data_IF_215513615471
#
_entry.id   IF_215513615471
#
_cell.length_a   1.000
_cell.length_b   1.000
_cell.length_c   1.000
_cell.angle_alpha   90.00
_cell.angle_beta   90.00
_cell.angle_gamma   90.00
#
_symmetry.space_group_name_H-M   'P 1'
#
loop_
_entity.id
_entity.type
_entity.pdbx_description
1 polymer ?
#
# COMPACT_ATOMS: atom_id res chain seq x y z
N UNK A 1 3.32 -17.92 15.74
CA UNK A 1 3.82 -16.05 15.93
C UNK A 1 3.46 -15.65 14.00
N UNK A 2 3.23 -14.47 14.49
CA UNK A 2 2.30 -13.50 13.30
C UNK A 2 3.94 -13.35 12.42
N UNK A 3 4.46 -13.43 11.83
CA UNK A 3 5.46 -12.95 10.86
C UNK A 3 5.50 -11.57 10.37
N UNK A 4 6.44 -11.12 11.04
CA UNK A 4 6.45 -9.60 10.66
C UNK A 4 7.57 -9.00 9.83
N UNK A 5 7.61 -8.29 8.82
CA UNK A 5 8.80 -7.82 8.25
C UNK A 5 9.35 -6.95 9.00
N UNK A 6 10.93 -6.41 8.83
CA UNK A 6 11.38 -5.15 8.98
C UNK A 6 11.18 -4.08 7.46
N UNK A 7 10.24 -3.49 7.57
CA UNK A 7 10.75 -2.26 6.51
C UNK A 7 11.61 -1.16 7.20
N UNK A 8 12.06 -0.83 5.82
CA UNK A 8 13.18 0.59 6.28
C UNK A 8 12.15 1.64 5.28
N UNK A 9 12.11 2.71 5.35
CA UNK A 9 11.42 3.94 4.77
C UNK A 9 12.46 5.01 4.08
N UNK A 10 12.08 5.73 3.45
CA UNK A 10 13.04 6.86 2.68
C UNK A 10 13.64 7.77 3.98
N UNK A 11 12.91 7.69 4.62
CA UNK A 11 13.49 8.55 5.92
C UNK A 11 14.20 8.01 7.01
N UNK A 12 14.87 6.39 6.40
CA UNK A 12 15.26 5.45 7.40
C UNK A 12 14.52 5.19 8.36
N UNK A 13 13.26 5.89 8.58
CA UNK A 13 12.18 5.24 9.90
C UNK A 13 12.13 3.46 9.76
N UNK A 14 11.90 2.72 10.97
CA UNK A 14 12.05 1.30 10.70
C UNK A 14 10.65 1.08 11.19
N UNK A 15 9.94 0.35 10.66
CA UNK A 15 8.65 -0.25 10.91
C UNK A 15 8.51 -1.52 11.05
N UNK A 16 7.93 -2.74 12.26
CA UNK A 16 7.61 -3.75 11.95
C UNK A 16 6.31 -3.59 10.98
N UNK A 17 6.23 -4.49 10.30
CA UNK A 17 5.14 -4.60 8.91
C UNK A 17 4.31 -6.52 9.33
N UNK A 18 3.10 -6.19 8.94
CA UNK A 18 2.30 -7.43 9.09
C UNK A 18 1.59 -7.46 7.75
N UNK A 19 2.05 -8.44 7.18
CA UNK A 19 1.50 -8.67 5.61
C UNK A 19 0.04 -8.79 5.82
N UNK A 20 -0.58 -8.27 5.04
CA UNK A 20 -2.45 -8.25 4.47
C UNK A 20 -2.38 -8.81 2.91
N UNK A 21 -2.69 -10.28 2.65
CA UNK A 21 -2.44 -10.58 1.50
C UNK A 21 -4.02 -11.24 1.25
N UNK A 22 -4.84 -10.81 1.88
CA UNK A 22 -6.69 -10.91 2.15
C UNK A 22 -7.43 -10.40 0.77
N UNK A 23 -7.96 -11.80 0.15
CA UNK A 23 -8.75 -11.32 -0.87
C UNK A 23 -10.32 -10.37 -0.90
N UNK A 24 -10.93 -10.95 0.25
CA UNK A 24 -12.04 -10.22 0.69
C UNK A 24 -12.21 -9.29 1.35
N UNK A 25 -13.01 -7.97 1.61
CA UNK A 25 -13.59 -6.98 2.60
C UNK A 25 -13.82 -7.65 3.96
N UNK A 26 -14.16 -8.67 4.03
CA UNK A 26 -13.89 -9.03 5.16
C UNK A 26 -12.87 -9.48 6.44
N UNK A 27 -12.15 -10.55 5.11
CA UNK A 27 -11.01 -11.34 5.76
C UNK A 27 -9.87 -9.64 5.64
N UNK A 28 -9.45 -8.73 4.92
CA UNK A 28 -8.63 -7.91 4.52
C UNK A 28 -8.58 -6.79 6.14
N UNK A 29 -10.70 -6.44 6.30
CA UNK A 29 -10.75 -6.05 7.78
C UNK A 29 -10.22 -6.55 9.31
N UNK A 30 -10.76 -7.88 8.65
CA UNK A 30 -10.42 -8.81 10.13
C UNK A 30 -8.64 -8.92 10.63
N UNK A 31 -8.26 -8.65 9.54
CA UNK A 31 -6.56 -8.68 9.75
C UNK A 31 -6.26 -8.01 10.31
N UNK A 32 -7.01 -6.55 9.69
CA UNK A 32 -6.42 -5.02 10.10
C UNK A 32 -6.81 -4.70 11.49
N UNK A 33 -7.93 -5.21 12.00
CA UNK A 33 -8.35 -5.38 13.24
C UNK A 33 -7.26 -6.12 14.44
N UNK A 34 -6.59 -7.17 14.03
CA UNK A 34 -5.76 -7.57 14.64
C UNK A 34 -4.20 -7.40 15.21
N UNK A 35 -4.05 -6.01 14.22
CA UNK A 35 -2.64 -5.23 13.60
C UNK A 35 -2.44 -4.97 15.16
N UNK A 36 -2.09 -4.86 16.11
CA UNK A 36 -1.56 -3.94 17.29
C UNK A 36 -0.55 -2.68 16.74
N UNK A 37 -1.84 -1.66 17.12
CA UNK A 37 -1.55 -0.48 16.29
C UNK A 37 -0.43 0.16 17.09
N UNK A 38 -0.16 0.06 18.52
CA UNK A 38 0.91 0.98 19.37
C UNK A 38 2.27 0.11 18.88
N UNK A 39 2.58 -0.86 17.85
CA UNK A 39 4.16 -1.45 17.50
C UNK A 39 3.67 -2.20 16.01
N UNK A 40 3.30 -2.01 15.61
CA UNK A 40 2.63 -2.67 14.49
C UNK A 40 2.25 -1.73 13.36
N UNK A 41 2.54 -2.28 12.05
CA UNK A 41 2.10 -0.87 10.81
C UNK A 41 1.73 -2.12 9.74
N UNK A 42 0.33 -2.15 9.18
CA UNK A 42 0.25 -3.68 8.42
C UNK A 42 0.23 -2.70 6.99
N UNK A 43 0.73 -3.92 6.03
CA UNK A 43 1.11 -3.82 4.73
C UNK A 43 -0.24 -4.24 4.07
N UNK A 44 -1.07 -3.51 3.09
CA UNK A 44 -1.85 -3.92 2.34
C UNK A 44 -1.82 -4.20 1.10
N UNK A 45 -1.53 -5.19 0.85
CA UNK A 45 -1.24 -6.16 -0.44
C UNK A 45 -2.41 -6.06 -1.95
N UNK A 46 -2.72 -4.79 -2.02
CA UNK A 46 -4.03 -4.72 -2.91
C UNK A 46 -3.77 -5.39 -3.98
N UNK A 47 -2.87 -5.62 -4.72
CA UNK A 47 -3.08 -6.19 -5.89
C UNK A 47 -3.18 -8.06 -5.56
N UNK A 48 -3.56 -8.58 -4.29
CA UNK A 48 -4.27 -9.92 -3.81
C UNK A 48 -5.97 -9.69 -4.08
N UNK A 49 -6.73 -8.38 -3.50
CA UNK A 49 -7.42 -7.84 -3.39
C UNK A 49 -8.45 -8.51 -4.69
N UNK A 50 -9.70 -9.12 -4.28
CA UNK A 50 -10.24 -9.03 -5.47
C UNK A 50 -10.97 -8.46 -6.51
N UNK A 51 -11.25 -7.43 -6.08
CA UNK A 51 -11.69 -5.85 -7.07
C UNK A 51 -10.10 -4.85 -6.86
N UNK A 52 -9.03 -5.55 -7.04
CA UNK A 52 -7.80 -4.16 -7.19
C UNK A 52 -8.27 -3.62 -8.33
N UNK A 53 -8.88 -3.62 -9.13
CA UNK A 53 -8.74 -2.61 -10.33
C UNK A 53 -10.02 -2.02 -10.23
N UNK A 54 -11.18 -1.67 -9.03
CA UNK A 54 -11.98 -1.31 -9.30
C UNK A 54 -11.90 0.00 -8.41
N UNK A 55 -11.34 0.91 -8.69
CA UNK A 55 -10.95 2.24 -7.66
C UNK A 55 -12.23 2.37 -6.74
N UNK A 56 -13.77 2.26 -6.75
CA UNK A 56 -15.04 2.73 -5.91
C UNK A 56 -14.71 1.75 -4.70
N UNK A 57 -14.66 0.29 -5.44
CA UNK A 57 -14.31 -0.77 -4.15
C UNK A 57 -12.79 -0.39 -3.09
N UNK A 58 -11.92 -0.12 -4.20
CA UNK A 58 -10.20 -0.01 -2.90
C UNK A 58 -11.14 1.47 -2.27
N UNK A 59 -11.89 2.65 -2.41
CA UNK A 59 -11.93 3.99 -1.88
C UNK A 59 -12.88 3.50 -0.73
N UNK A 60 -14.07 2.75 -0.99
CA UNK A 60 -15.01 2.05 -0.16
C UNK A 60 -14.46 1.23 1.12
N UNK A 61 -13.84 0.44 1.00
CA UNK A 61 -13.09 -0.31 1.77
C UNK A 61 -11.33 0.03 2.54
N UNK A 62 -11.17 0.59 2.27
CA UNK A 62 -10.40 1.80 2.68
C UNK A 62 -11.06 3.11 3.69
N UNK A 63 -11.57 3.14 3.21
CA UNK A 63 -13.03 4.29 4.20
C UNK A 63 -13.24 3.04 5.85
N UNK A 64 -14.09 2.00 5.38
CA UNK A 64 -14.03 1.17 6.12
C UNK A 64 -13.30 0.92 7.37
N UNK A 65 -11.67 0.52 6.50
CA UNK A 65 -10.63 0.08 7.46
C UNK A 65 -10.39 1.22 8.34
N UNK A 66 -10.35 2.57 7.90
CA UNK A 66 -10.49 3.42 8.43
C UNK A 66 -11.34 3.64 9.78
N UNK A 67 -12.67 3.53 9.88
CA UNK A 67 -13.33 3.90 10.37
C UNK A 67 -13.53 2.81 11.47
N UNK A 68 -13.50 1.49 11.42
CA UNK A 68 -12.98 0.07 12.02
C UNK A 68 -11.62 0.35 13.07
N UNK A 69 -10.33 0.63 12.64
CA UNK A 69 -9.35 0.68 12.79
C UNK A 69 -8.58 2.05 12.78
N UNK A 70 -9.05 3.19 13.15
CA UNK A 70 -8.66 4.48 13.24
C UNK A 70 -7.10 5.00 13.88
N UNK A 71 -6.46 4.14 14.42
CA UNK A 71 -4.86 4.16 14.99
C UNK A 71 -4.69 3.25 14.05
N UNK A 72 -4.53 2.58 13.10
CA UNK A 72 -3.87 1.54 12.24
C UNK A 72 -2.64 2.43 11.11
N UNK A 73 -2.01 1.78 11.09
CA UNK A 73 -1.16 2.57 10.48
C UNK A 73 -1.12 1.86 9.27
N UNK A 74 -0.90 2.42 8.01
CA UNK A 74 -1.12 1.56 6.35
C UNK A 74 0.07 1.34 5.68
N UNK A 75 0.62 0.84 5.14
CA UNK A 75 1.51 0.48 3.87
C UNK A 75 0.48 0.15 2.56
N UNK A 76 0.15 1.27 2.04
CA UNK A 76 -0.34 0.61 0.81
C UNK A 76 0.63 0.22 -0.31
N UNK A 77 0.57 -1.26 -0.59
CA UNK A 77 1.56 -1.89 -1.99
C UNK A 77 0.15 -2.24 -2.53
N UNK A 78 0.59 -1.91 -4.55
CA UNK A 78 0.32 -2.67 -5.44
C UNK A 78 1.88 -2.90 -5.94
N UNK A 79 1.60 -4.55 -6.05
CA UNK A 79 2.60 -4.94 -6.46
C UNK A 79 2.55 -5.34 -7.97
N UNK A 80 4.01 -5.10 -8.86
CA UNK A 80 3.33 -5.03 -10.38
C UNK A 80 3.79 -7.23 -10.47
N UNK A 81 2.92 -7.24 -11.31
CA UNK A 81 3.31 -9.02 -11.89
C UNK A 81 4.68 -9.13 -11.90
N UNK A 82 5.51 -8.32 -13.00
CA UNK A 82 6.84 -8.14 -12.56
C UNK A 82 7.90 -8.41 -11.58
N UNK A 83 6.93 -8.06 -10.58
CA UNK A 83 7.49 -8.58 -9.34
C UNK A 83 6.67 -9.39 -8.52
N UNK A 84 5.98 -10.24 -9.13
CA UNK A 84 5.19 -11.27 -8.47
C UNK A 84 3.80 -10.95 -7.45
N UNK A 85 3.41 -9.90 -8.20
CA UNK A 85 1.99 -9.24 -7.71
C UNK A 85 0.84 -10.08 -8.42
N UNK A 86 -0.18 -10.18 -7.69
CA UNK A 86 -1.29 -11.02 -8.02
C UNK A 86 -1.92 -10.86 -9.04
N UNK A 87 -2.50 -9.45 -9.33
CA UNK A 87 -3.64 -8.62 -10.17
C UNK A 87 -2.25 -8.34 -11.37
N UNK A 88 -2.53 -8.42 -12.30
CA UNK A 88 -2.58 -7.71 -13.26
C UNK A 88 -2.94 -6.54 -13.81
N UNK A 89 -1.88 -5.36 -14.40
CA UNK A 89 -2.66 -4.28 -14.61
C UNK A 89 -2.06 -4.08 -16.72
N UNK A 90 -3.13 -3.50 -17.27
CA UNK A 90 -2.62 -3.57 -18.43
C UNK A 90 -1.68 -2.98 -18.99
N UNK A 91 -0.65 -2.21 -18.14
CA UNK A 91 0.06 -1.16 -18.79
C UNK A 91 1.29 -0.40 -17.52
N UNK A 92 2.66 -0.39 -17.87
CA UNK A 92 2.82 0.46 -17.14
C UNK A 92 2.67 1.89 -16.49
N UNK A 93 1.58 2.54 -17.24
CA UNK A 93 0.73 3.65 -17.02
C UNK A 93 -0.63 3.36 -15.66
N UNK A 94 -1.09 2.41 -16.06
CA UNK A 94 -1.58 1.99 -15.15
C UNK A 94 -1.58 1.72 -13.99
N UNK A 95 -0.06 1.19 -13.32
CA UNK A 95 0.97 0.83 -12.21
C UNK A 95 1.12 2.58 -11.87
N UNK A 96 1.62 3.40 -12.56
CA UNK A 96 1.59 4.64 -11.86
C UNK A 96 0.45 5.58 -12.00
N UNK A 97 -0.44 5.30 -12.37
CA UNK A 97 -1.71 5.90 -12.21
C UNK A 97 -2.39 5.50 -11.48
N UNK A 98 -2.28 4.21 -10.64
CA UNK A 98 -2.97 3.63 -9.69
C UNK A 98 -2.27 4.08 -8.59
N UNK A 99 -0.95 4.27 -8.37
CA UNK A 99 -0.25 4.77 -7.42
C UNK A 99 -0.52 6.04 -7.15
N UNK A 100 -0.37 6.97 -8.13
CA UNK A 100 -0.76 8.47 -8.01
C UNK A 100 -2.36 8.21 -7.31
N UNK A 101 -2.99 7.74 -7.70
CA UNK A 101 -3.90 7.68 -6.89
C UNK A 101 -4.32 7.61 -5.47
N UNK A 102 -3.87 6.56 -4.87
CA UNK A 102 -3.06 5.50 -3.74
C UNK A 102 -2.82 6.91 -2.98
N UNK A 103 -1.60 7.66 -3.40
CA UNK A 103 -1.57 9.13 -2.35
C UNK A 103 -2.55 10.39 -2.94
N UNK A 104 -2.94 10.61 -4.08
CA UNK A 104 -3.79 11.37 -3.62
C UNK A 104 -4.82 11.28 -2.80
N UNK A 105 -5.83 10.16 -2.33
CA UNK A 105 -6.68 9.75 -1.74
C UNK A 105 -6.26 9.30 -0.07
N UNK A 106 -4.73 9.26 -0.03
CA UNK A 106 -4.45 9.31 1.35
C UNK A 106 -4.54 7.92 1.57
N UNK A 107 -4.69 7.02 0.77
CA UNK A 107 -5.17 5.57 1.20
C UNK A 107 -4.68 4.65 2.34
N UNK A 108 -3.17 5.40 2.84
CA UNK A 108 -2.06 4.73 3.84
C UNK A 108 -1.74 6.07 4.69
N UNK A 109 -0.46 5.36 5.53
CA UNK A 109 0.08 6.47 6.18
C UNK A 109 1.49 6.32 5.31
N UNK A 110 1.82 5.38 5.12
CA UNK A 110 2.43 5.21 3.89
C UNK A 110 2.31 4.18 2.30
N UNK A 111 3.38 4.58 1.52
CA UNK A 111 3.57 3.92 -0.06
C UNK A 111 4.56 3.11 -0.45
N UNK A 112 4.27 2.14 -1.13
CA UNK A 112 5.06 1.36 -2.03
C UNK A 112 5.55 2.10 -3.55
N UNK A 113 6.54 2.21 -3.55
CA UNK A 113 6.80 2.79 -5.18
C UNK A 113 7.84 1.92 -5.86
N UNK A 114 7.65 0.92 -6.51
CA UNK A 114 8.05 0.70 -7.58
C UNK A 114 9.34 1.62 -8.44
N UNK A 115 10.42 1.73 -8.63
CA UNK A 115 11.32 2.59 -9.33
C UNK A 115 12.01 1.83 -10.11
N UNK A 116 11.68 0.87 -10.98
CA UNK A 116 11.77 0.47 -11.94
C UNK A 116 10.95 0.56 -13.27
N UNK A 117 10.38 1.87 -12.94
CA UNK A 117 9.48 2.49 -14.16
C UNK A 117 10.01 3.80 -14.89
N UNK A 118 9.09 4.62 -15.68
CA UNK A 118 9.61 6.08 -16.22
C UNK A 118 10.01 6.66 -15.17
N UNK A 119 10.93 7.32 -15.42
CA UNK A 119 11.95 8.51 -13.92
C UNK A 119 11.65 9.20 -13.61
N UNK A 120 10.91 10.13 -14.59
CA UNK A 120 10.28 11.71 -14.27
C UNK A 120 8.82 11.30 -13.90
N UNK A 121 8.22 10.39 -13.75
CA UNK A 121 6.25 9.89 -13.65
C UNK A 121 7.43 9.26 -12.07
N UNK A 122 7.90 8.48 -11.46
CA UNK A 122 8.54 7.65 -10.35
C UNK A 122 9.25 9.35 -9.07
N UNK A 123 9.88 9.89 -9.78
CA UNK A 123 10.40 11.34 -9.22
C UNK A 123 8.82 11.80 -9.41
N UNK A 124 8.05 12.39 -9.38
CA UNK A 124 6.80 12.57 -9.06
C UNK A 124 5.98 12.58 -8.40
N UNK A 125 5.68 11.30 -8.24
CA UNK A 125 5.18 10.33 -7.32
C UNK A 125 5.93 10.52 -5.98
N UNK A 126 6.91 10.07 -5.61
CA UNK A 126 7.75 10.38 -5.07
C UNK A 126 7.75 12.19 -4.29
N UNK A 127 7.67 13.35 -4.91
CA UNK A 127 7.57 14.49 -4.30
C UNK A 127 6.43 14.60 -4.20
N UNK A 128 4.84 13.77 -4.06
CA UNK A 128 3.83 14.17 -4.12
C UNK A 128 3.38 13.03 -3.17
N UNK A 129 4.09 11.70 -2.84
CA UNK A 129 3.60 11.77 -1.33
C UNK A 129 4.03 11.99 -0.36
N UNK A 130 5.53 12.89 -0.45
CA UNK A 130 6.52 13.26 0.16
C UNK A 130 5.46 15.15 0.93
N UNK A 131 5.09 15.20 -0.20
CA UNK A 131 4.38 16.77 0.37
C UNK A 131 2.89 16.21 1.03
N UNK A 132 2.74 15.57 0.54
CA UNK A 132 1.09 14.55 1.89
C UNK A 132 2.10 14.01 3.35
N UNK A 133 3.07 13.83 3.34
CA UNK A 133 3.64 13.42 4.58
C UNK A 133 3.74 12.03 4.60
N UNK A 134 3.52 11.15 3.32
CA UNK A 134 3.96 9.45 3.69
C UNK A 134 4.91 9.42 3.89
N UNK A 135 5.33 8.07 4.57
CA UNK A 135 6.78 7.23 4.33
C UNK A 135 6.60 6.42 2.82
N UNK A 136 7.92 6.25 2.24
CA UNK A 136 7.42 5.71 1.11
C UNK A 136 8.61 4.71 1.04
N UNK A 137 7.82 3.32 0.98
CA UNK A 137 9.12 2.10 0.99
C UNK A 137 9.49 2.62 -0.62
N UNK A 138 10.83 2.61 -0.87
CA UNK A 138 11.56 2.69 -2.33
C UNK A 138 11.68 0.96 -2.60
N UNK A 139 11.02 0.13 -3.80
CA UNK A 139 11.28 -0.42 -4.24
C UNK A 139 12.17 -1.22 -5.31
N UNK A 140 12.84 -1.59 -5.34
CA UNK A 140 13.70 -2.13 -6.39
C UNK A 140 14.17 -3.58 -6.30
N UNK A 141 14.28 -4.24 -7.42
CA UNK A 141 15.18 -5.81 -7.62
C UNK A 141 16.30 -5.51 -7.37
#
# INVERSE_FOLDING_TARGET
MQNYEEIIFNNLEKRKVIINQEKTDQEIIAQALKCDTLSQMMEWRIDYYEHATEIDRLLALNQQIHQQAPQLQILTTFRSQKLGGKTELCSEDAYLNLVELLINFNFGTAIDIELDHTPDRVNDLIKKATNKHLLIREYHN
#
